data_IF_854327099499
#
_entry.id   IF_854327099499
#
_cell.length_a   1.000
_cell.length_b   1.000
_cell.length_c   1.000
_cell.angle_alpha   90.00
_cell.angle_beta   90.00
_cell.angle_gamma   90.00
#
_symmetry.space_group_name_H-M   'P 1'
#
loop_
_entity.id
_entity.type
_entity.pdbx_description
1 polymer ?
#
# COMPACT_ATOMS: atom_id res chain seq x y z
N UNK A 1 -20.38 67.16 0.55
CA UNK A 1 -20.50 66.77 -0.86
C UNK A 1 -19.10 65.74 -0.99
N UNK A 2 -18.10 66.60 0.07
CA UNK A 2 -16.72 65.48 -0.28
C UNK A 2 -17.01 63.93 0.36
N UNK A 3 -17.71 62.96 1.21
CA UNK A 3 -17.65 62.09 1.80
C UNK A 3 -18.68 60.78 0.40
N UNK A 4 -19.02 61.67 -0.09
CA UNK A 4 -19.77 60.64 -1.49
C UNK A 4 -19.13 60.64 -2.80
N UNK A 5 -18.04 61.73 -3.21
CA UNK A 5 -17.11 61.27 -4.30
C UNK A 5 -16.16 60.41 -3.35
N UNK A 6 -15.65 60.38 -2.42
CA UNK A 6 -14.46 59.73 -1.67
C UNK A 6 -15.47 57.81 -1.88
N UNK A 7 -16.69 57.59 -1.62
CA UNK A 7 -17.52 56.31 -1.51
C UNK A 7 -17.33 56.16 -3.28
N UNK A 8 -17.97 56.65 -3.87
CA UNK A 8 -17.69 56.38 -5.33
C UNK A 8 -16.13 56.03 -5.84
N UNK A 9 -15.44 56.75 -5.93
CA UNK A 9 -13.95 56.24 -6.01
C UNK A 9 -13.39 54.92 -5.14
N UNK A 10 -14.35 54.44 -4.24
CA UNK A 10 -13.61 52.83 -3.45
C UNK A 10 -14.73 52.37 -4.47
N UNK A 11 -16.01 52.72 -4.70
CA UNK A 11 -16.54 51.09 -5.77
C UNK A 11 -15.79 51.21 -6.72
N UNK A 12 -15.33 52.25 -7.60
CA UNK A 12 -14.55 51.94 -8.92
C UNK A 12 -13.61 51.48 -8.79
N UNK A 13 -12.82 51.53 -7.65
CA UNK A 13 -11.04 50.65 -7.46
C UNK A 13 -11.83 49.22 -6.88
N UNK A 14 -12.53 48.64 -6.10
CA UNK A 14 -13.06 47.29 -6.02
C UNK A 14 -14.07 46.89 -6.89
N UNK A 15 -14.46 47.58 -8.17
CA UNK A 15 -15.34 46.86 -9.16
C UNK A 15 -14.54 46.66 -10.04
N UNK A 16 -13.24 47.20 -10.15
CA UNK A 16 -12.29 46.45 -11.51
C UNK A 16 -11.37 45.55 -11.12
N UNK A 17 -11.50 44.40 -9.73
CA UNK A 17 -11.51 43.41 -9.70
C UNK A 17 -12.13 42.39 -10.38
N UNK A 18 -13.36 42.43 -10.76
CA UNK A 18 -14.10 42.02 -11.82
C UNK A 18 -13.40 41.34 -12.60
N UNK A 19 -12.91 39.72 -12.82
CA UNK A 19 -12.81 39.29 -14.19
C UNK A 19 -11.11 39.78 -14.75
N UNK A 20 -9.83 39.33 -13.95
CA UNK A 20 -8.85 39.57 -14.89
C UNK A 20 -9.10 38.01 -15.99
N UNK A 21 -9.17 38.85 -17.14
CA UNK A 21 -9.06 37.77 -18.17
C UNK A 21 -7.62 37.23 -18.21
N UNK A 22 -7.29 35.84 -18.49
CA UNK A 22 -6.30 35.50 -18.85
C UNK A 22 -6.15 35.76 -19.35
N UNK A 23 -4.69 37.29 -19.71
CA UNK A 23 -3.78 37.46 -20.44
C UNK A 23 -2.75 36.38 -20.93
N UNK A 24 -3.52 36.18 -22.43
CA UNK A 24 -2.24 35.79 -22.96
C UNK A 24 -1.29 36.14 -23.58
N UNK A 25 -0.47 35.48 -22.72
CA UNK A 25 1.20 35.91 -22.68
C UNK A 25 1.37 35.60 -23.93
N UNK A 26 1.71 36.18 -24.70
CA UNK A 26 2.64 36.51 -26.12
C UNK A 26 3.36 35.72 -25.91
N UNK A 27 3.72 34.21 -26.84
CA UNK A 27 5.18 33.83 -26.58
C UNK A 27 6.10 34.65 -27.01
N UNK A 28 6.24 36.17 -27.57
CA UNK A 28 7.30 36.83 -27.73
C UNK A 28 8.15 37.05 -26.29
N UNK A 29 7.63 37.50 -25.30
CA UNK A 29 7.98 37.82 -24.27
C UNK A 29 8.86 36.60 -23.73
N UNK A 30 8.16 35.67 -23.67
CA UNK A 30 9.09 34.37 -23.17
C UNK A 30 10.48 34.31 -23.99
N UNK A 31 10.11 34.75 -25.28
CA UNK A 31 11.81 34.23 -26.09
C UNK A 31 12.82 35.44 -25.90
N UNK A 32 12.16 36.29 -25.12
CA UNK A 32 13.50 37.59 -25.18
C UNK A 32 13.88 37.81 -23.86
N UNK A 33 13.23 37.63 -22.76
CA UNK A 33 13.51 37.92 -21.34
C UNK A 33 14.27 36.75 -20.86
N UNK A 34 15.28 36.99 -20.39
CA UNK A 34 16.98 36.22 -19.43
C UNK A 34 15.99 35.09 -18.97
N UNK A 35 15.01 36.12 -18.03
CA UNK A 35 14.32 35.47 -16.37
C UNK A 35 13.57 34.49 -17.10
N UNK A 36 13.20 34.68 -18.07
CA UNK A 36 11.98 33.63 -18.49
C UNK A 36 12.77 32.46 -19.19
N UNK A 37 13.75 32.88 -19.86
CA UNK A 37 14.43 31.13 -20.13
C UNK A 37 14.87 30.39 -19.05
N UNK A 38 15.29 31.21 -18.02
CA UNK A 38 15.78 30.25 -16.61
C UNK A 38 14.87 29.43 -15.89
N UNK A 39 13.54 30.28 -15.55
CA UNK A 39 12.62 29.63 -15.27
C UNK A 39 12.02 28.57 -16.10
N UNK A 40 11.72 28.28 -17.41
CA UNK A 40 11.70 27.60 -18.29
C UNK A 40 12.43 26.56 -18.28
N UNK A 41 14.03 26.41 -18.18
CA UNK A 41 14.82 25.80 -18.13
C UNK A 41 14.68 24.81 -16.47
N UNK A 42 14.25 25.44 -15.76
CA UNK A 42 14.42 24.87 -14.15
C UNK A 42 12.93 24.25 -14.06
N UNK A 43 11.93 25.01 -14.76
CA UNK A 43 10.46 24.14 -14.85
C UNK A 43 11.02 22.58 -15.91
N UNK A 44 11.75 22.56 -16.94
CA UNK A 44 12.04 21.61 -17.74
C UNK A 44 12.37 20.51 -16.98
N UNK A 45 13.35 21.18 -16.34
CA UNK A 45 14.58 20.23 -15.50
C UNK A 45 13.68 19.57 -14.20
N UNK A 46 13.14 20.01 -13.80
CA UNK A 46 12.14 19.60 -12.64
C UNK A 46 10.75 18.60 -13.52
N UNK A 47 10.19 19.31 -14.66
CA UNK A 47 9.65 17.68 -15.19
C UNK A 47 10.47 16.48 -15.50
N UNK A 48 11.53 16.86 -15.63
CA UNK A 48 12.40 15.51 -16.09
C UNK A 48 12.49 14.56 -14.81
N UNK A 49 13.05 15.15 -13.99
CA UNK A 49 13.30 14.82 -12.42
C UNK A 49 11.77 14.13 -12.15
N UNK A 50 10.56 14.87 -12.65
CA UNK A 50 9.23 14.38 -11.54
C UNK A 50 8.78 13.27 -12.75
N UNK A 51 9.24 12.81 -13.83
CA UNK A 51 9.08 11.98 -15.23
C UNK A 51 10.04 10.74 -14.64
N UNK A 52 10.78 10.93 -14.67
CA UNK A 52 12.26 9.77 -14.00
C UNK A 52 11.71 9.10 -12.69
N UNK A 53 11.73 9.70 -11.56
CA UNK A 53 11.28 9.27 -10.47
C UNK A 53 9.35 8.68 -10.60
N UNK A 54 8.67 8.84 -11.62
CA UNK A 54 7.17 8.18 -11.61
C UNK A 54 7.85 7.16 -12.49
N UNK A 55 8.77 6.91 -13.38
CA UNK A 55 8.84 5.84 -14.44
C UNK A 55 9.28 4.57 -13.28
N UNK A 56 10.92 5.11 -12.66
CA UNK A 56 11.24 4.39 -11.72
C UNK A 56 10.41 3.31 -10.58
N UNK A 57 9.30 4.59 -10.31
CA UNK A 57 8.13 3.80 -9.13
C UNK A 57 7.06 3.01 -9.95
N UNK A 58 7.32 2.87 -11.06
CA UNK A 58 6.27 2.08 -12.22
C UNK A 58 6.99 0.56 -12.41
N UNK A 59 8.55 0.82 -12.89
CA UNK A 59 9.49 -0.18 -12.60
C UNK A 59 9.30 -0.81 -11.58
N UNK A 60 9.57 -0.21 -10.35
CA UNK A 60 9.68 -1.46 -9.38
C UNK A 60 8.46 -2.04 -8.96
N UNK A 61 7.40 -1.42 -9.31
CA UNK A 61 5.77 -2.14 -9.00
C UNK A 61 5.58 -3.19 -10.37
N UNK A 62 6.04 -2.69 -10.70
CA UNK A 62 6.17 -4.19 -12.14
C UNK A 62 6.80 -5.30 -11.83
N UNK A 63 7.88 -5.03 -11.05
CA UNK A 63 8.58 -6.17 -10.72
C UNK A 63 8.61 -6.49 -9.47
N UNK A 64 7.44 -5.83 -8.67
CA UNK A 64 6.85 -6.69 -7.60
C UNK A 64 5.72 -7.60 -7.73
N UNK A 65 5.00 -6.78 -8.81
CA UNK A 65 3.81 -7.18 -9.71
C UNK A 65 4.41 -8.81 -10.27
N UNK A 66 5.40 -8.90 -10.30
CA UNK A 66 5.89 -9.89 -11.48
C UNK A 66 6.23 -10.93 -10.22
N UNK A 67 7.08 -10.94 -9.33
CA UNK A 67 7.15 -11.59 -8.21
C UNK A 67 6.17 -12.22 -7.29
N UNK A 68 5.21 -11.27 -7.12
CA UNK A 68 4.03 -11.93 -6.22
C UNK A 68 3.60 -12.58 -7.29
N UNK A 69 3.54 -12.67 -9.08
CA UNK A 69 2.51 -13.50 -9.64
C UNK A 69 3.06 -15.07 -9.70
N UNK A 70 4.34 -14.93 -9.18
CA UNK A 70 5.66 -16.30 -9.65
C UNK A 70 5.35 -16.98 -8.52
N UNK A 71 5.10 -16.12 -6.81
CA UNK A 71 4.70 -16.69 -5.83
C UNK A 71 3.62 -17.43 -5.79
N UNK A 72 2.11 -16.59 -5.99
CA UNK A 72 1.09 -17.27 -6.83
C UNK A 72 1.16 -18.69 -7.47
N UNK A 73 1.74 -18.79 -8.89
CA UNK A 73 2.06 -19.72 -9.45
C UNK A 73 2.55 -20.92 -8.81
N UNK A 74 3.42 -20.71 -7.89
CA UNK A 74 4.34 -22.05 -7.24
C UNK A 74 3.57 -22.38 -6.12
N UNK A 75 2.64 -21.46 -5.25
CA UNK A 75 1.78 -21.69 -4.27
C UNK A 75 0.80 -22.87 -4.71
N UNK A 76 0.40 -22.62 -6.01
CA UNK A 76 -1.15 -23.16 -6.63
C UNK A 76 -0.64 -24.20 -7.13
N UNK A 77 0.80 -24.67 -7.41
CA UNK A 77 1.01 -26.22 -8.10
C UNK A 77 1.58 -26.68 -6.16
N UNK A 78 1.66 -26.26 -5.64
CA UNK A 78 2.54 -26.81 -4.41
C UNK A 78 1.05 -27.54 -3.49
N UNK A 79 0.56 -28.47 -3.55
CA UNK A 79 0.08 -29.34 -3.13
C UNK A 79 0.29 -29.46 -1.19
N UNK A 80 1.38 -29.13 -1.18
CA UNK A 80 1.99 -29.27 0.06
C UNK A 80 2.21 -27.92 1.11
N UNK A 81 1.90 -26.86 0.32
CA UNK A 81 2.10 -25.74 0.75
C UNK A 81 1.24 -25.46 2.79
N UNK A 82 2.36 -25.50 3.48
CA UNK A 82 1.78 -25.19 4.87
C UNK A 82 1.67 -23.56 5.40
N UNK A 83 0.14 -22.92 5.18
CA UNK A 83 -0.27 -21.77 5.99
C UNK A 83 -0.05 -21.81 7.71
N UNK A 84 0.86 -20.56 7.50
CA UNK A 84 0.92 -20.94 9.51
C UNK A 84 0.35 -19.55 9.91
N UNK A 85 0.42 -19.55 11.08
CA UNK A 85 -0.41 -18.63 11.79
C UNK A 85 -1.89 -18.25 11.83
N UNK A 86 -1.93 -17.18 12.44
CA UNK A 86 -3.56 -17.67 12.86
C UNK A 86 -4.76 -16.72 11.35
N UNK A 87 -5.53 -17.22 11.06
CA UNK A 87 -6.26 -17.07 9.70
C UNK A 87 -6.68 -15.28 9.96
N UNK A 88 -7.03 -14.57 10.90
CA UNK A 88 -7.13 -13.27 11.10
C UNK A 88 -5.64 -12.19 11.37
N UNK A 89 -4.67 -12.41 11.46
CA UNK A 89 -3.64 -12.18 11.66
C UNK A 89 -2.92 -12.20 9.97
N UNK A 90 -3.32 -12.92 9.01
CA UNK A 90 -3.14 -12.95 7.63
C UNK A 90 -3.00 -11.57 6.80
N UNK A 91 -2.26 -11.11 6.25
CA UNK A 91 -2.10 -9.82 5.22
C UNK A 91 -3.02 -10.05 4.13
N UNK A 92 -3.80 -9.31 3.16
CA UNK A 92 -4.63 -9.20 2.13
C UNK A 92 -4.27 -10.17 0.83
N UNK A 93 -2.86 -10.51 0.61
CA UNK A 93 -2.03 -11.63 -0.43
C UNK A 93 -2.34 -12.40 -0.03
N UNK A 94 -1.70 -13.20 1.34
CA UNK A 94 -1.84 -14.33 1.82
C UNK A 94 -3.52 -14.91 1.74
N UNK A 95 -4.20 -13.96 2.09
CA UNK A 95 -5.88 -14.48 2.17
C UNK A 95 -5.75 -14.71 0.68
N UNK A 96 -5.50 -14.04 -0.30
CA UNK A 96 -5.83 -14.43 -1.69
C UNK A 96 -4.99 -15.58 -2.21
N UNK A 97 -3.90 -16.02 -1.51
CA UNK A 97 -3.58 -16.92 -1.99
C UNK A 97 -4.36 -18.30 -1.16
N UNK A 98 -4.99 -18.36 -0.17
CA UNK A 98 -5.79 -19.34 0.41
C UNK A 98 -6.91 -19.63 -0.19
N UNK A 99 -7.63 -18.53 -0.46
CA UNK A 99 -8.59 -18.41 -1.37
C UNK A 99 -8.77 -19.06 -2.53
N UNK A 100 -7.63 -18.84 -3.70
CA UNK A 100 -7.31 -19.32 -4.34
C UNK A 100 -6.90 -20.78 -4.44
N UNK A 101 -6.25 -21.49 -3.37
CA UNK A 101 -5.98 -22.83 -3.04
C UNK A 101 -7.34 -23.24 -2.50
N UNK A 102 -8.11 -22.97 -2.35
CA UNK A 102 -9.62 -23.47 -1.56
C UNK A 102 -10.13 -23.08 -2.73
N UNK A 103 -10.13 -22.40 -3.81
CA UNK A 103 -10.97 -22.35 -4.98
C UNK A 103 -12.33 -21.38 -4.52
N UNK A 104 -12.24 -20.64 -3.68
CA UNK A 104 -13.39 -19.72 -2.92
C UNK A 104 -12.59 -18.42 -4.13
N UNK A 105 -13.93 -17.10 -3.97
CA UNK A 105 -14.35 -16.08 -4.55
C UNK A 105 -13.44 -14.88 -3.39
N UNK A 106 -12.65 -14.31 -4.07
CA UNK A 106 -12.29 -13.36 -3.63
C UNK A 106 -13.01 -11.99 -3.50
N UNK A 107 -12.69 -11.03 -2.70
CA UNK A 107 -12.95 -10.24 -2.09
C UNK A 107 -12.19 -9.27 -0.99
N UNK A 108 -13.28 -8.08 -0.15
CA UNK A 108 -12.82 -7.59 0.73
C UNK A 108 -11.85 -8.61 1.91
N UNK A 109 -10.80 -8.32 2.77
CA UNK A 109 -10.11 -9.04 3.91
C UNK A 109 -11.02 -9.62 3.99
N UNK A 110 -11.98 -8.89 4.92
CA UNK A 110 -13.19 -9.49 5.91
C UNK A 110 -14.08 -10.53 5.34
N UNK A 111 -14.32 -10.39 4.34
CA UNK A 111 -15.29 -11.32 3.00
C UNK A 111 -14.07 -12.66 2.85
N UNK A 112 -13.14 -12.73 2.74
CA UNK A 112 -12.25 -13.59 2.42
C UNK A 112 -11.77 -14.26 4.03
N UNK A 113 -11.74 -13.73 4.79
CA UNK A 113 -11.60 -14.04 6.60
C UNK A 113 -12.92 -15.41 6.65
N UNK A 114 -13.91 -14.59 6.34
CA UNK A 114 -15.53 -15.23 6.73
C UNK A 114 -15.71 -16.67 5.58
N UNK A 115 -15.26 -16.46 4.13
CA UNK A 115 -15.80 -17.48 3.13
C UNK A 115 -14.67 -18.77 3.57
N UNK A 116 -13.04 -18.61 4.09
CA UNK A 116 -12.27 -19.50 4.67
C UNK A 116 -12.99 -20.09 5.75
N UNK A 117 -14.08 -19.27 6.83
CA UNK A 117 -14.20 -19.73 7.60
C UNK A 117 -15.41 -20.73 7.77
N UNK A 118 -16.20 -20.14 6.69
CA UNK A 118 -17.49 -20.87 6.33
C UNK A 118 -16.84 -21.98 5.81
N UNK A 119 -16.34 -22.15 5.08
CA UNK A 119 -15.39 -23.51 3.83
C UNK A 119 -15.52 -24.35 5.22
N UNK A 120 -14.07 -24.20 5.79
CA UNK A 120 -13.92 -25.11 7.25
C UNK A 120 -14.85 -25.24 7.74
N UNK A 121 -16.08 -24.68 8.29
CA UNK A 121 -17.40 -25.18 9.15
C UNK A 121 -18.05 -26.11 7.84
N UNK A 122 -17.93 -25.96 6.72
CA UNK A 122 -18.68 -27.26 5.93
C UNK A 122 -17.81 -28.78 5.49
N UNK A 123 -16.15 -28.18 5.77
CA UNK A 123 -15.17 -29.26 5.02
C UNK A 123 -14.10 -29.29 6.41
N UNK A 124 -14.86 -29.74 7.26
CA UNK A 124 -13.50 -29.93 8.82
C UNK A 124 -12.42 -30.95 8.40
N UNK A 125 -12.33 -31.92 7.82
CA UNK A 125 -11.32 -32.24 7.14
C UNK A 125 -10.30 -32.16 6.32
N UNK A 126 -10.69 -30.72 6.07
CA UNK A 126 -9.95 -30.10 5.20
C UNK A 126 -8.68 -28.97 6.53
N UNK A 127 -9.83 -28.48 7.15
CA UNK A 127 -9.18 -27.69 8.07
C UNK A 127 -7.98 -28.72 9.07
N UNK A 128 -7.74 -29.83 9.22
CA UNK A 128 -6.90 -31.02 10.04
C UNK A 128 -6.09 -31.19 9.11
N UNK A 129 -6.37 -31.19 7.76
CA UNK A 129 -5.07 -31.12 6.88
C UNK A 129 -3.69 -30.50 7.16
N UNK A 130 -2.35 -31.07 7.00
CA UNK A 130 -1.24 -30.09 7.44
C UNK A 130 -0.70 -28.97 6.81
N UNK A 131 -1.68 -28.81 5.72
CA UNK A 131 -1.51 -27.57 4.77
C UNK A 131 -2.15 -26.40 5.68
N UNK A 132 -3.53 -26.68 6.34
CA UNK A 132 -4.18 -25.32 6.85
C UNK A 132 -4.01 -25.83 8.70
N UNK A 133 -3.94 -26.49 9.17
CA UNK A 133 -3.78 -27.16 10.90
C UNK A 133 -3.39 -25.48 11.39
N UNK A 134 -1.99 -24.69 10.72
CA UNK A 134 -1.69 -23.86 11.08
C UNK A 134 -2.27 -22.34 11.09
N UNK A 135 -3.45 -22.54 10.46
CA UNK A 135 -4.20 -21.01 10.36
C UNK A 135 -5.46 -21.16 11.55
N UNK A 136 -5.79 -22.30 11.86
CA UNK A 136 -6.81 -22.90 13.67
C UNK A 136 -5.88 -22.72 14.52
N UNK A 137 -4.84 -23.00 14.72
CA UNK A 137 -4.18 -23.16 15.42
C UNK A 137 -3.26 -21.93 16.19
N UNK A 138 -4.05 -20.86 17.05
CA UNK A 138 -3.71 -19.99 17.77
C UNK A 138 -2.42 -20.44 18.65
N UNK A 139 -1.80 -19.73 18.66
CA UNK A 139 -0.07 -19.80 19.54
C UNK A 139 -0.62 -19.73 20.67
N UNK A 140 -0.52 -20.94 21.51
CA UNK A 140 -0.93 -21.08 22.85
C UNK A 140 0.04 -22.61 23.41
N UNK A 141 1.50 -22.58 22.11
CA UNK A 141 2.24 -23.46 22.60
C UNK A 141 3.44 -22.62 22.59
N UNK A 142 3.85 -22.27 23.79
CA UNK A 142 5.46 -22.10 24.49
C UNK A 142 5.97 -20.84 24.49
N UNK A 143 5.11 -20.02 25.50
CA UNK A 143 6.12 -20.00 26.66
C UNK A 143 7.07 -21.06 27.18
N UNK A 144 8.16 -21.44 26.63
CA UNK A 144 8.62 -22.57 27.29
C UNK A 144 9.01 -22.54 28.56
N UNK A 145 8.08 -22.76 29.68
CA UNK A 145 8.15 -23.42 31.29
C UNK A 145 9.47 -23.94 31.07
N UNK A 146 10.75 -22.82 31.34
CA UNK A 146 12.05 -23.73 31.09
C UNK A 146 11.81 -25.21 31.96
N UNK A 147 12.54 -26.25 31.69
CA UNK A 147 12.68 -27.47 32.52
C UNK A 147 12.82 -27.37 34.00
N UNK A 148 12.19 -28.01 35.38
CA UNK A 148 12.40 -27.55 36.60
C UNK A 148 13.68 -28.40 36.81
N UNK A 149 14.43 -27.62 37.50
CA UNK A 149 15.72 -27.80 37.65
C UNK A 149 15.85 -29.41 38.33
N UNK A 150 16.26 -30.11 37.90
CA UNK A 150 16.27 -31.61 38.74
C UNK A 150 17.28 -31.58 39.47
N UNK A 151 17.15 -31.78 40.73
CA UNK A 151 18.18 -31.74 41.87
C UNK A 151 18.06 -33.21 41.94
N UNK A 152 19.57 -33.64 41.63
CA UNK A 152 20.28 -34.76 41.49
C UNK A 152 21.56 -35.04 42.16
N UNK A 153 21.73 -35.20 43.40
CA UNK A 153 22.86 -35.52 44.43
C UNK A 153 24.35 -35.32 43.92
N UNK A 154 25.04 -34.79 44.73
CA UNK A 154 26.28 -35.02 44.69
C UNK A 154 26.89 -35.98 44.25
N UNK A 155 28.11 -35.61 43.41
CA UNK A 155 29.48 -36.54 43.34
C UNK A 155 30.56 -35.11 42.74
N UNK A 156 31.49 -34.86 44.27
CA UNK A 156 32.56 -33.81 44.42
C UNK A 156 33.82 -34.77 43.41
N UNK A 157 34.13 -33.70 42.80
CA UNK A 157 35.42 -33.42 42.15
C UNK A 157 36.16 -32.19 42.17
N UNK A 158 37.03 -31.66 42.89
CA UNK A 158 38.24 -30.79 43.13
C UNK A 158 38.95 -30.05 41.50
N UNK A 159 38.87 -28.75 41.39
CA UNK A 159 39.95 -28.24 40.47
C UNK A 159 39.47 -28.05 39.49
N UNK A 160 38.91 -26.73 39.18
CA UNK A 160 39.88 -25.95 37.91
C UNK A 160 39.67 -24.46 38.65
N UNK A 161 41.11 -23.89 38.62
CA UNK A 161 40.89 -22.28 38.67
C UNK A 161 40.93 -21.31 37.52
N UNK A 162 39.36 -21.12 36.53
CA UNK A 162 39.39 -20.34 35.32
C UNK A 162 39.00 -19.29 36.28
N UNK A 163 39.89 -17.98 35.83
CA UNK A 163 40.01 -16.42 35.94
C UNK A 163 38.48 -16.07 35.96
N UNK A 164 38.21 -14.87 36.99
CA UNK A 164 36.96 -14.37 37.03
C UNK A 164 37.15 -13.19 35.85
N UNK A 165 36.42 -12.75 34.83
CA UNK A 165 36.02 -11.58 34.29
C UNK A 165 34.67 -10.89 34.92
N UNK A 166 34.87 -9.98 35.52
CA UNK A 166 33.68 -9.62 35.77
C UNK A 166 32.91 -9.17 34.06
N UNK A 167 31.95 -9.61 34.00
CA UNK A 167 30.86 -8.45 32.81
C UNK A 167 30.01 -7.43 33.68
N UNK A 168 30.07 -6.17 33.10
CA UNK A 168 29.82 -5.14 34.47
C UNK A 168 28.34 -5.12 33.56
N UNK A 169 27.71 -5.61 34.82
CA UNK A 169 26.14 -5.46 35.10
C UNK A 169 25.97 -3.85 35.47
N UNK A 170 25.42 -2.91 34.17
CA UNK A 170 24.25 -1.83 34.59
C UNK A 170 23.68 -1.39 33.14
N UNK A 171 22.76 -1.99 32.87
CA UNK A 171 21.37 -1.44 32.10
C UNK A 171 20.08 -2.06 32.53
N UNK A 172 19.67 -0.45 33.36
CA UNK A 172 18.26 -0.66 33.52
C UNK A 172 17.46 0.32 32.46
N UNK A 173 16.82 -0.74 31.82
CA UNK A 173 16.30 0.20 30.90
C UNK A 173 15.18 0.89 31.58
N UNK A 174 14.89 1.87 31.68
CA UNK A 174 13.24 2.64 31.97
C UNK A 174 12.45 1.92 31.26
N UNK A 175 11.14 3.01 31.86
CA UNK A 175 10.17 2.49 31.14
C UNK A 175 10.18 4.70 30.49
N UNK A 176 9.92 4.60 29.14
CA UNK A 176 9.90 5.65 28.03
C UNK A 176 8.35 5.94 28.36
N UNK A 177 7.93 6.73 29.25
CA UNK A 177 6.24 7.05 29.20
C UNK A 177 6.41 8.45 28.01
N UNK A 178 6.21 8.26 26.48
CA UNK A 178 5.93 8.94 25.66
C UNK A 178 4.64 9.44 26.25
N UNK A 179 4.14 10.77 26.48
CA UNK A 179 2.67 11.57 26.62
C UNK A 179 2.16 11.31 25.11
N UNK A 180 0.69 11.00 25.52
CA UNK A 180 -0.12 11.20 24.68
C UNK A 180 -0.50 12.35 24.04
N UNK A 181 0.32 12.40 22.22
CA UNK A 181 0.16 13.54 21.50
C UNK A 181 -1.32 13.34 21.18
N UNK A 182 -2.12 14.22 21.57
CA UNK A 182 -3.69 14.72 20.89
C UNK A 182 -3.53 15.16 19.34
N UNK A 183 -3.92 14.31 18.92
CA UNK A 183 -4.09 14.42 17.06
C UNK A 183 -4.66 15.91 17.14
N UNK A 184 -4.08 16.64 16.02
CA UNK A 184 -4.48 17.69 15.99
C UNK A 184 -6.15 17.69 15.18
N UNK A 185 -6.96 18.74 15.20
CA UNK A 185 -8.66 18.92 14.64
C UNK A 185 -7.74 18.68 12.98
N UNK A 186 -9.08 17.71 12.43
CA UNK A 186 -8.85 17.52 11.45
C UNK A 186 -9.25 18.78 10.33
N UNK A 187 -8.71 19.23 9.50
CA UNK A 187 -9.24 20.06 8.80
C UNK A 187 -10.77 19.67 8.38
N UNK A 188 -11.61 20.59 8.32
CA UNK A 188 -13.23 20.22 7.88
C UNK A 188 -13.20 20.76 6.32
N UNK A 189 -13.09 20.39 5.66
CA UNK A 189 -13.14 20.19 4.08
C UNK A 189 -14.34 20.73 3.63
N UNK A 190 -14.25 21.43 2.96
CA UNK A 190 -15.69 21.68 2.08
C UNK A 190 -16.24 20.62 1.43
N UNK A 191 -17.74 20.71 2.01
CA UNK A 191 -18.56 20.12 1.25
C UNK A 191 -18.42 20.38 -0.28
N UNK A 192 -17.92 19.15 -0.88
CA UNK A 192 -18.02 19.57 -2.51
C UNK A 192 -19.34 19.07 -3.16
N UNK A 193 -19.74 20.67 -3.22
CA UNK A 193 -20.77 20.63 -4.08
C UNK A 193 -21.05 19.28 -5.32
N UNK A 194 -21.98 18.68 -5.22
CA UNK A 194 -22.01 17.30 -5.94
C UNK A 194 -22.63 17.83 -7.52
N UNK A 195 -21.59 17.88 -8.36
CA UNK A 195 -21.56 18.17 -9.59
C UNK A 195 -22.69 16.76 -10.44
N UNK A 196 -23.83 17.20 -10.96
CA UNK A 196 -24.18 15.54 -11.43
C UNK A 196 -23.59 14.95 -12.49
N UNK A 197 -22.57 13.87 -12.90
CA UNK A 197 -22.06 13.18 -13.85
C UNK A 197 -23.14 13.37 -14.77
N UNK A 198 -22.30 13.98 -15.92
CA UNK A 198 -22.74 13.61 -17.23
C UNK A 198 -22.80 11.92 -17.63
N UNK A 199 -24.47 11.61 -18.00
CA UNK A 199 -24.63 10.78 -18.81
C UNK A 199 -23.75 10.00 -20.10
N UNK A 200 -22.45 8.96 -20.05
CA UNK A 200 -21.71 8.88 -20.85
C UNK A 200 -22.47 7.33 -21.76
N UNK A 201 -23.66 7.81 -22.20
CA UNK A 201 -23.83 6.54 -23.09
C UNK A 201 -22.78 6.01 -23.81
N UNK A 202 -22.57 4.87 -23.84
CA UNK A 202 -21.81 4.30 -24.70
C UNK A 202 -21.95 4.38 -26.13
N UNK A 203 -21.31 5.08 -27.21
CA UNK A 203 -21.72 4.71 -28.89
C UNK A 203 -21.26 3.05 -28.82
N UNK A 204 -22.38 2.38 -29.09
CA UNK A 204 -22.55 1.13 -30.07
C UNK A 204 -21.37 0.87 -31.04
N UNK A 205 -21.00 1.52 -31.95
CA UNK A 205 -20.84 1.63 -33.03
C UNK A 205 -19.13 1.46 -33.52
N UNK A 206 -18.57 1.08 -32.76
CA UNK A 206 -16.98 0.77 -32.96
C UNK A 206 -16.08 -0.19 -33.26
N UNK A 207 -17.00 -1.43 -33.20
CA UNK A 207 -16.97 -2.67 -33.56
C UNK A 207 -17.04 -3.50 -34.50
N UNK A 208 -17.57 -2.36 -35.58
CA UNK A 208 -17.80 -3.10 -36.83
C UNK A 208 -16.36 -2.14 -37.92
N UNK A 209 -15.89 -3.62 -38.25
CA UNK A 209 -14.75 -3.88 -38.69
C UNK A 209 -13.57 -3.99 -38.44
N UNK A 210 -12.89 -5.02 -38.05
CA UNK A 210 -11.46 -6.17 -38.63
C UNK A 210 -11.44 -6.88 -38.48
N UNK A 211 -12.44 -7.95 -39.07
CA UNK A 211 -11.58 -9.21 -39.98
C UNK A 211 -10.37 -9.44 -40.68
N UNK A 212 -9.63 -9.30 -40.29
CA UNK A 212 -8.15 -9.58 -40.60
C UNK A 212 -8.44 -11.41 -41.40
N UNK A 213 -8.34 -11.41 -42.94
CA UNK A 213 -8.35 -12.72 -43.53
C UNK A 213 -7.16 -12.93 -43.10
N UNK A 214 -6.75 -14.23 -42.46
CA UNK A 214 -5.24 -15.03 -42.58
C UNK A 214 -5.09 -16.21 -44.23
N UNK A 215 -4.31 -15.63 -44.54
CA UNK A 215 -4.13 -16.82 -45.86
C UNK A 215 -3.33 -18.04 -45.29
N UNK A 216 -4.32 -19.43 -45.08
CA UNK A 216 -3.38 -20.56 -44.62
C UNK A 216 -2.63 -20.80 -46.25
N UNK A 217 -1.16 -21.10 -45.66
CA UNK A 217 -0.37 -21.81 -46.89
C UNK A 217 -0.20 -22.94 -45.94
N UNK A 218 -0.61 -24.13 -47.02
CA UNK A 218 -0.25 -25.25 -47.02
C UNK A 218 1.00 -25.76 -47.18
N UNK A 219 2.05 -26.37 -46.27
CA UNK A 219 3.46 -26.58 -46.76
C UNK A 219 3.03 -28.79 -47.37
N UNK A 220 3.28 -29.01 -48.31
CA UNK A 220 3.01 -30.62 -48.75
C UNK A 220 4.78 -30.38 -48.86
#
# INVERSE_FOLDING_TARGET
MAKAKLARLQTQINSKKGKKGKVKVTNSVLLTSMESHERHEVEATECQVKEKKKADAKAAKAVHAAEDQVHRTQIQNNAGHVFSGLLTSKNKPELEDIIITLGLASGTKANMIQHIQDYFKYHPEDATSACYSGLFSGAHHGRHAAPPPTTVDEVEDPCSPFDGHPLPLNQVAGPSHTPAQIPPPLPQYPQYLHHPQPNFRPNPNMYAHNYYHMPYTYNT
#
